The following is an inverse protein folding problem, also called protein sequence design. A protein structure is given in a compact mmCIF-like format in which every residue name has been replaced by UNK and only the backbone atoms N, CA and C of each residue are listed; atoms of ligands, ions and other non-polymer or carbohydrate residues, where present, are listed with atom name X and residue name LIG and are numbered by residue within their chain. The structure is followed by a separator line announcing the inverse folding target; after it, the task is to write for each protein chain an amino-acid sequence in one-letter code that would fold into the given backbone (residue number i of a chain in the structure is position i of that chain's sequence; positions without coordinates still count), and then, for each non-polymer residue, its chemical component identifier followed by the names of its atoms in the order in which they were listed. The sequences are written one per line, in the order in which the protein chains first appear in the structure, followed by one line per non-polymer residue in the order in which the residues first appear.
data_IF_756682824983
#
_entry.id   IF_756682824983
#
_cell.length_a   1.000
_cell.length_b   1.000
_cell.length_c   1.000
_cell.angle_alpha   90.00
_cell.angle_beta   90.00
_cell.angle_gamma   90.00
#
_symmetry.space_group_name_H-M   'P 1'
#
loop_
_entity.id
_entity.type
_entity.pdbx_description
1 polymer ?
#
# COMPACT_ATOMS: atom_id res chain seq x y z
N UNK A 1 14.93 3.07 -50.81
CA UNK A 1 13.87 3.80 -50.28
C UNK A 1 12.99 2.92 -49.27
N UNK A 2 13.39 2.02 -48.57
CA UNK A 2 12.71 0.98 -47.68
C UNK A 2 12.98 0.49 -46.51
N UNK A 3 13.72 1.48 -45.74
CA UNK A 3 14.42 1.29 -44.39
C UNK A 3 13.45 1.65 -43.24
N UNK A 4 12.70 2.64 -43.64
CA UNK A 4 12.16 3.60 -42.39
C UNK A 4 10.34 2.69 -41.66
N UNK A 5 10.39 1.48 -43.08
CA UNK A 5 9.08 0.67 -42.35
C UNK A 5 9.58 -0.27 -41.37
N UNK A 6 10.72 -1.12 -41.91
CA UNK A 6 11.03 -2.12 -40.78
C UNK A 6 11.68 -1.34 -39.77
N UNK A 7 12.43 -0.64 -39.53
CA UNK A 7 12.99 0.47 -37.80
C UNK A 7 11.92 0.87 -37.09
N UNK A 8 10.93 1.01 -37.83
CA UNK A 8 9.18 1.53 -36.64
C UNK A 8 9.16 -0.15 -36.81
N UNK A 9 8.31 -1.38 -37.57
CA UNK A 9 8.16 -2.28 -37.32
C UNK A 9 9.09 -2.66 -35.92
N UNK A 10 10.23 -2.91 -36.16
CA UNK A 10 11.23 -3.56 -35.26
C UNK A 10 11.43 -2.67 -33.52
N UNK A 11 10.81 -1.48 -33.71
CA UNK A 11 10.59 -0.02 -32.66
C UNK A 11 9.29 -0.66 -31.82
N UNK A 12 8.21 -1.37 -32.60
CA UNK A 12 7.20 -1.51 -32.33
C UNK A 12 7.02 -2.95 -31.31
N UNK A 13 8.06 -4.30 -32.24
CA UNK A 13 8.24 -5.06 -31.63
C UNK A 13 8.86 -5.51 -30.68
N UNK A 14 9.63 -4.27 -30.63
CA UNK A 14 10.98 -4.24 -29.26
C UNK A 14 9.87 -4.02 -28.04
N UNK A 15 8.87 -2.19 -28.18
CA UNK A 15 8.11 -1.99 -27.24
C UNK A 15 7.06 -3.30 -26.84
N UNK A 16 6.66 -4.31 -27.75
CA UNK A 16 5.59 -5.01 -27.17
C UNK A 16 6.43 -6.28 -26.25
N UNK A 17 7.52 -6.65 -26.98
CA UNK A 17 8.33 -7.60 -26.13
C UNK A 17 8.61 -7.32 -25.10
N UNK A 18 9.07 -5.63 -24.57
CA UNK A 18 9.51 -5.42 -23.27
C UNK A 18 8.36 -5.04 -22.66
N UNK A 19 7.38 -4.82 -22.94
CA UNK A 19 6.05 -4.62 -22.26
C UNK A 19 5.69 -6.41 -21.73
N UNK A 20 5.77 -7.34 -22.63
CA UNK A 20 5.37 -9.03 -21.86
C UNK A 20 6.00 -9.21 -21.08
N UNK A 21 7.49 -8.81 -21.44
CA UNK A 21 8.53 -9.18 -20.16
C UNK A 21 8.04 -8.34 -18.57
N UNK A 22 7.79 -7.37 -18.86
CA UNK A 22 7.31 -6.62 -17.25
C UNK A 22 6.47 -6.91 -16.99
N UNK A 23 5.06 -7.75 -17.98
CA UNK A 23 3.97 -7.88 -17.11
C UNK A 23 4.55 -9.62 -17.08
N UNK A 24 4.76 -10.08 -17.42
CA UNK A 24 5.32 -11.88 -17.26
C UNK A 24 6.23 -11.61 -16.23
N UNK A 25 7.46 -10.69 -15.53
CA UNK A 25 8.11 -10.45 -14.18
C UNK A 25 6.96 -10.25 -13.01
N UNK A 26 6.14 -9.00 -13.21
CA UNK A 26 5.37 -8.95 -11.97
C UNK A 26 4.17 -10.04 -11.96
N UNK A 27 3.81 -11.20 -12.96
CA UNK A 27 2.62 -12.20 -12.50
C UNK A 27 3.97 -13.29 -11.93
N UNK A 28 5.33 -13.77 -11.89
CA UNK A 28 5.58 -14.43 -11.21
C UNK A 28 5.88 -13.86 -10.08
N UNK A 29 6.51 -12.72 -10.04
CA UNK A 29 6.64 -12.03 -8.67
C UNK A 29 4.98 -12.35 -7.83
N UNK A 30 3.95 -11.84 -8.20
CA UNK A 30 2.73 -11.86 -7.97
C UNK A 30 2.35 -13.42 -6.38
N UNK A 31 2.80 -14.65 -8.21
CA UNK A 31 2.56 -16.14 -7.70
C UNK A 31 3.39 -16.27 -5.94
N UNK A 32 4.58 -15.74 -6.36
CA UNK A 32 5.42 -15.86 -5.13
C UNK A 32 5.12 -15.15 -4.02
N UNK A 33 4.48 -14.03 -4.02
CA UNK A 33 3.72 -13.46 -2.83
C UNK A 33 2.53 -14.11 -2.43
N UNK A 34 1.92 -14.88 -2.95
CA UNK A 34 0.58 -15.37 -2.57
C UNK A 34 0.61 -16.14 -1.84
N UNK A 35 1.65 -16.59 -0.75
CA UNK A 35 2.10 -17.85 0.13
C UNK A 35 1.71 -17.36 1.90
N UNK A 36 0.42 -17.69 2.11
CA UNK A 36 0.08 -17.24 3.52
C UNK A 36 -0.23 -18.41 4.20
N UNK A 37 -0.23 -18.78 4.93
CA UNK A 37 -1.03 -19.84 5.81
C UNK A 37 -2.43 -19.07 6.58
N UNK A 38 -3.65 -19.44 6.59
CA UNK A 38 -4.99 -18.56 6.49
C UNK A 38 -5.42 -19.12 7.96
N UNK A 39 -4.82 -17.52 8.81
CA UNK A 39 -5.89 -17.51 10.46
C UNK A 39 -6.50 -16.65 10.54
N UNK A 40 -8.10 -16.39 9.87
CA UNK A 40 -9.06 -15.50 10.40
C UNK A 40 -10.07 -15.47 9.33
N UNK A 41 -11.06 -15.49 10.02
CA UNK A 41 -12.09 -15.06 8.60
C UNK A 41 -12.29 -14.69 7.44
N UNK A 42 -12.11 -15.10 6.55
CA UNK A 42 -11.17 -14.97 5.45
C UNK A 42 -10.29 -14.15 5.17
N UNK A 43 -9.23 -14.32 6.15
CA UNK A 43 -7.89 -14.17 6.39
C UNK A 43 -7.61 -12.75 6.17
N UNK A 44 -8.26 -12.05 7.09
CA UNK A 44 -8.44 -10.40 8.03
C UNK A 44 -9.05 -10.35 9.78
N UNK A 45 -8.39 -9.99 10.46
CA UNK A 45 -8.54 -9.61 11.85
C UNK A 45 -8.78 -8.03 11.95
N UNK A 46 -9.55 -7.68 13.04
CA UNK A 46 -9.32 -6.40 13.15
C UNK A 46 -9.79 -6.38 14.59
N UNK A 47 -9.32 -5.53 15.27
CA UNK A 47 -9.50 -4.93 17.00
C UNK A 47 -8.92 -3.73 17.44
N UNK A 48 -9.44 -2.91 18.40
CA UNK A 48 -8.81 -1.79 18.94
C UNK A 48 -8.60 -1.78 20.34
N UNK A 49 -7.61 -0.73 20.58
CA UNK A 49 -7.11 -0.95 21.48
C UNK A 49 -6.17 0.50 21.74
N UNK A 50 -6.02 0.87 23.13
CA UNK A 50 -5.81 2.15 23.16
C UNK A 50 -5.91 3.17 22.35
N UNK A 51 -7.33 3.83 21.42
CA UNK A 51 -7.72 4.24 20.69
C UNK A 51 -7.37 4.06 19.10
N UNK A 52 -6.57 2.86 19.00
CA UNK A 52 -5.74 2.31 17.63
C UNK A 52 -6.71 1.47 17.24
N UNK A 53 -6.50 1.79 16.44
CA UNK A 53 -8.00 0.67 15.13
C UNK A 53 -6.43 -0.31 14.74
N UNK A 54 -6.39 -1.61 14.64
CA UNK A 54 -5.55 -2.60 13.89
C UNK A 54 -6.22 -3.52 13.11
N UNK A 55 -5.69 -3.14 12.07
CA UNK A 55 -6.28 -4.44 11.25
C UNK A 55 -5.44 -4.90 10.91
N UNK A 56 -5.43 -6.55 10.79
CA UNK A 56 -4.37 -7.45 9.64
C UNK A 56 -5.23 -8.20 8.72
N UNK A 57 -4.74 -8.10 7.52
CA UNK A 57 -4.74 -9.23 5.99
C UNK A 57 -3.49 -9.71 6.18
N UNK A 58 -3.73 -11.33 6.16
CA UNK A 58 -3.29 -12.59 6.04
C UNK A 58 -2.47 -12.56 4.31
N UNK A 59 -2.33 -11.49 3.39
CA UNK A 59 -1.70 -11.66 2.71
C UNK A 59 -1.30 -10.09 2.18
N UNK A 60 -0.28 -10.04 1.16
CA UNK A 60 0.24 -8.70 0.92
C UNK A 60 -0.47 -8.06 -0.11
N UNK A 61 -0.65 -6.73 -0.04
CA UNK A 61 -1.35 -5.69 -0.75
C UNK A 61 -0.90 -6.16 -2.66
N UNK A 62 -1.95 -6.03 -3.04
CA UNK A 62 -1.76 -6.56 -4.56
C UNK A 62 -0.91 -5.47 -5.27
N UNK A 63 -0.08 -5.12 -6.19
CA UNK A 63 0.61 -4.67 -7.11
C UNK A 63 -0.37 -4.00 -8.47
N UNK A 64 -0.15 -2.24 -8.43
CA UNK A 64 -0.55 -1.69 -9.60
C UNK A 64 -0.78 -2.37 -10.59
N UNK A 65 0.30 -2.90 -10.93
CA UNK A 65 0.23 -3.48 -12.63
C UNK A 65 -1.14 -5.11 -12.92
N UNK A 66 -0.73 -5.42 -11.73
CA UNK A 66 -2.18 -7.06 -11.89
C UNK A 66 -3.03 -6.60 -10.70
N UNK A 67 -3.37 -5.48 -10.61
CA UNK A 67 -4.90 -4.87 -9.58
C UNK A 67 -5.62 -5.08 -10.64
N UNK A 68 -6.59 -5.70 -9.86
CA UNK A 68 -8.04 -5.98 -11.00
C UNK A 68 -9.28 -5.01 -10.32
N UNK A 69 -10.24 -5.09 -10.53
CA UNK A 69 -11.77 -4.53 -9.95
C UNK A 69 -12.21 -5.86 -9.21
N UNK A 70 -11.70 -6.98 -9.41
CA UNK A 70 -12.12 -8.06 -9.07
C UNK A 70 -11.24 -8.45 -7.61
N UNK A 71 -10.18 -8.26 -7.35
CA UNK A 71 -9.07 -8.28 -6.05
C UNK A 71 -9.68 -6.98 -5.53
N UNK A 72 -10.15 -5.58 -5.89
CA UNK A 72 -10.45 -4.92 -5.38
C UNK A 72 -11.44 -5.21 -4.42
N UNK A 73 -12.23 -6.18 -4.61
CA UNK A 73 -13.55 -6.28 -4.01
C UNK A 73 -13.40 -7.23 -2.85
N UNK A 74 -12.55 -8.28 -4.09
CA UNK A 74 -12.15 -9.68 -2.42
C UNK A 74 -12.00 -8.44 -1.33
N UNK A 75 -10.22 -7.55 -1.07
CA UNK A 75 -9.81 -7.21 -0.50
C UNK A 75 -10.73 -6.17 0.58
N UNK A 76 -11.68 -5.36 -0.54
CA UNK A 76 -12.70 -4.28 0.92
C UNK A 76 -13.57 -5.66 1.74
N UNK A 77 -14.00 -6.62 0.70
CA UNK A 77 -14.74 -7.62 1.86
C UNK A 77 -14.27 -8.04 3.02
N UNK A 78 -12.74 -8.37 2.91
CA UNK A 78 -11.58 -8.79 3.95
C UNK A 78 -12.31 -7.84 5.02
N UNK A 79 -11.46 -6.65 4.57
CA UNK A 79 -11.52 -5.67 5.67
C UNK A 79 -12.84 -5.31 6.32
N UNK A 80 -14.03 -5.22 5.18
CA UNK A 80 -15.49 -4.93 5.90
C UNK A 80 -16.07 -6.14 6.96
N UNK A 81 -15.54 -7.50 6.97
CA UNK A 81 -15.67 -8.53 7.48
C UNK A 81 -15.03 -8.71 8.85
N UNK A 82 -13.56 -8.17 8.60
CA UNK A 82 -12.95 -7.50 9.65
C UNK A 82 -12.99 -6.98 11.09
N UNK A 83 -13.97 -5.68 9.80
CA UNK A 83 -14.09 -4.34 10.87
C UNK A 83 -15.74 -4.40 11.23
N UNK A 84 -16.39 -5.56 11.04
CA UNK A 84 -17.85 -6.00 11.88
C UNK A 84 -17.85 -5.98 13.16
N UNK A 85 -18.91 -4.91 13.98
CA UNK A 85 -18.77 -4.33 15.01
C UNK A 85 -17.69 -3.78 15.80
N UNK A 86 -16.91 -3.10 14.83
CA UNK A 86 -16.06 -2.04 15.36
C UNK A 86 -16.35 -0.89 15.46
N UNK A 87 -16.81 0.11 16.25
CA UNK A 87 -17.45 1.21 16.99
C UNK A 87 -16.39 2.19 17.04
N UNK A 88 -15.46 2.92 16.03
CA UNK A 88 -14.46 3.98 16.20
C UNK A 88 -14.66 4.70 14.73
N UNK A 89 -14.02 6.18 15.16
CA UNK A 89 -14.01 7.08 13.93
C UNK A 89 -13.26 7.58 14.40
N UNK A 90 -12.38 8.32 13.16
CA UNK A 90 -11.21 9.66 13.28
C UNK A 90 -12.08 10.77 12.21
N UNK A 91 -11.98 11.86 12.41
CA UNK A 91 -12.04 13.22 11.83
C UNK A 91 -10.70 13.71 11.12
N UNK A 92 -9.63 12.87 11.25
CA UNK A 92 -8.51 13.41 10.74
C UNK A 92 -7.67 12.13 11.01
N UNK A 93 -7.69 10.92 9.87
CA UNK A 93 -6.64 10.00 10.80
C UNK A 93 -5.44 9.96 10.12
N UNK A 94 -4.12 9.54 10.68
CA UNK A 94 -2.98 8.72 10.14
C UNK A 94 -3.52 7.37 9.88
N UNK A 95 -3.45 6.92 8.70
CA UNK A 95 -3.42 5.43 8.03
C UNK A 95 -1.68 4.72 8.14
N UNK A 96 -1.58 4.21 8.86
CA UNK A 96 0.19 3.28 8.40
C UNK A 96 -0.37 1.74 7.81
N UNK A 97 0.61 1.92 6.76
CA UNK A 97 0.18 0.58 5.91
C UNK A 97 1.56 -0.23 6.11
N UNK A 98 1.69 -1.49 6.47
CA UNK A 98 2.98 -2.14 6.48
C UNK A 98 2.64 -3.47 5.83
N UNK A 99 3.28 -3.76 4.86
CA UNK A 99 3.29 -4.97 4.09
C UNK A 99 4.57 -5.80 4.63
N UNK A 100 4.29 -6.51 4.90
CA UNK A 100 5.59 -8.12 5.00
C UNK A 100 5.36 -8.74 4.05
N UNK A 101 6.49 -8.28 2.92
CA UNK A 101 6.80 -9.17 1.77
C UNK A 101 7.49 -10.96 2.02
N UNK A 102 7.01 -11.80 1.39
CA UNK A 102 7.55 -13.32 1.94
C UNK A 102 9.16 -13.20 1.18
N UNK A 103 9.73 -11.81 0.53
CA UNK A 103 10.79 -11.49 -0.46
C UNK A 103 11.60 -10.43 0.02
N UNK A 104 12.88 -10.46 0.12
CA UNK A 104 13.83 -9.45 0.17
C UNK A 104 14.04 -8.77 -1.19
N UNK A 105 13.32 -8.82 -2.11
CA UNK A 105 13.72 -8.14 -3.26
C UNK A 105 12.61 -7.12 -2.99
N UNK A 106 13.87 -5.74 -3.04
CA UNK A 106 13.55 -4.50 -2.78
C UNK A 106 12.60 -4.21 -3.76
N UNK A 107 10.96 -3.83 -3.55
CA UNK A 107 9.52 -3.29 -3.97
C UNK A 107 9.56 -1.88 -3.99
N UNK A 108 8.89 -1.38 -5.16
CA UNK A 108 8.49 -0.18 -5.02
C UNK A 108 7.16 0.27 -4.52
N UNK A 109 7.61 1.15 -3.34
CA UNK A 109 6.18 0.96 -2.16
C UNK A 109 5.41 1.66 -3.02
N UNK A 110 5.85 2.33 -4.05
CA UNK A 110 4.15 3.31 -4.59
C UNK A 110 3.81 2.25 -5.72
N UNK A 111 3.92 1.18 -5.99
CA UNK A 111 3.76 0.11 -6.80
C UNK A 111 2.82 -1.09 -6.17
N UNK A 112 1.96 -0.77 -5.06
CA UNK A 112 1.14 -1.44 -4.26
C UNK A 112 -0.33 -0.48 -4.28
N UNK A 113 -1.51 -1.31 -4.60
CA UNK A 113 -3.09 -1.43 -4.91
C UNK A 113 -3.51 -0.52 -3.02
N UNK A 114 -2.71 0.21 -2.48
CA UNK A 114 -3.35 1.05 -1.13
C UNK A 114 -4.28 1.28 -1.30
N UNK A 115 -5.31 2.36 -2.00
CA UNK A 115 -6.38 2.48 -2.49
C UNK A 115 -7.15 1.85 -1.55
N UNK A 116 -6.97 0.20 -1.71
CA UNK A 116 -8.34 -0.65 -1.24
C UNK A 116 -8.52 -0.34 0.06
N UNK A 117 -7.32 0.47 0.87
CA UNK A 117 -7.66 0.35 2.20
C UNK A 117 -8.17 1.57 2.70
N UNK A 118 -8.42 2.32 1.97
CA UNK A 118 -8.88 4.06 2.52
C UNK A 118 -10.27 3.85 1.66
N UNK A 119 -10.67 3.35 1.12
CA UNK A 119 -11.78 2.78 0.17
C UNK A 119 -13.04 2.42 1.46
N UNK A 120 -11.96 0.66 1.91
CA UNK A 120 -12.93 0.39 2.93
C UNK A 120 -13.38 1.17 4.11
N UNK A 121 -11.93 1.75 4.65
CA UNK A 121 -12.28 2.82 5.86
C UNK A 121 -13.19 2.93 6.10
N UNK A 122 -13.52 3.98 4.53
CA UNK A 122 -14.67 5.23 4.25
C UNK A 122 -15.75 4.29 4.33
N UNK A 123 -15.81 2.62 3.79
CA UNK A 123 -17.29 2.32 3.55
C UNK A 123 -17.75 1.60 4.72
N UNK A 124 -16.71 1.55 6.27
CA UNK A 124 -17.33 1.29 7.06
C UNK A 124 -17.48 2.14 8.04
N UNK A 125 -17.20 3.70 7.73
CA UNK A 125 -17.63 4.76 8.50
C UNK A 125 -16.53 5.02 9.07
N UNK A 126 -15.14 4.39 9.09
CA UNK A 126 -13.62 4.86 10.20
C UNK A 126 -13.60 5.92 10.11
N UNK A 127 -13.52 6.40 8.76
CA UNK A 127 -13.54 7.90 7.97
C UNK A 127 -14.58 8.30 7.46
N UNK A 128 -14.76 9.60 7.47
CA UNK A 128 -15.49 10.18 6.72
C UNK A 128 -15.63 10.27 5.20
N UNK A 129 -14.06 10.51 4.62
CA UNK A 129 -13.93 10.66 3.21
C UNK A 129 -11.96 10.26 3.02
N UNK A 130 -11.84 10.27 1.31
CA UNK A 130 -10.75 9.53 1.32
C UNK A 130 -9.60 10.88 0.77
N UNK A 131 -10.59 12.19 1.49
CA UNK A 131 -9.31 13.07 0.83
C UNK A 131 -7.93 13.22 1.81
N UNK A 132 -7.80 14.19 1.01
CA UNK A 132 -6.13 14.63 2.22
C UNK A 132 -6.68 15.26 3.01
N UNK A 133 -7.80 15.84 3.57
CA UNK A 133 -8.18 16.76 4.70
C UNK A 133 -8.65 15.80 5.75
N UNK A 134 -8.83 13.99 5.47
CA UNK A 134 -9.52 13.75 6.27
C UNK A 134 -8.57 12.16 6.88
N UNK A 135 -7.04 11.98 5.73
CA UNK A 135 -6.70 10.93 6.08
C UNK A 135 -5.43 11.24 5.73
N UNK A 136 -4.41 11.00 6.15
CA UNK A 136 -2.84 10.72 5.91
C UNK A 136 -2.33 9.26 5.63
N UNK A 137 -1.55 9.16 4.64
CA UNK A 137 -1.52 7.70 4.35
C UNK A 137 0.03 7.64 4.76
N UNK A 138 0.80 6.77 5.66
CA UNK A 138 1.79 6.38 5.80
C UNK A 138 2.55 5.16 5.52
N UNK A 139 3.17 4.63 4.71
CA UNK A 139 3.32 3.30 3.73
C UNK A 139 4.82 2.85 3.55
N UNK A 140 4.87 1.87 4.27
CA UNK A 140 5.87 1.25 5.24
C UNK A 140 5.87 -0.45 4.29
N UNK A 141 6.94 -0.87 4.72
CA UNK A 141 7.80 -2.12 3.68
C UNK A 141 8.84 -2.93 4.52
N UNK A 142 8.24 -4.61 5.37
CA UNK A 142 9.65 -5.13 5.88
C UNK A 142 8.82 -6.75 5.29
N UNK A 143 10.25 -7.37 5.76
CA UNK A 143 10.43 -8.81 4.76
C UNK A 143 9.75 -9.63 6.04
N UNK A 144 8.81 -10.40 5.63
CA UNK A 144 8.83 -11.41 6.97
C UNK A 144 8.61 -12.81 5.87
N UNK A 145 9.26 -13.76 5.66
CA UNK A 145 9.26 -15.13 5.02
C UNK A 145 8.10 -16.30 5.42
N UNK A 146 7.79 -16.16 6.55
CA UNK A 146 7.41 -17.18 7.42
C UNK A 146 5.55 -16.43 7.70
N UNK A 147 5.49 -15.24 7.81
CA UNK A 147 4.16 -14.99 7.83
C UNK A 147 3.97 -13.86 6.99
N UNK A 148 3.93 -13.63 5.91
CA UNK A 148 3.42 -12.45 4.82
C UNK A 148 2.10 -11.37 5.18
N UNK A 149 2.25 -10.77 5.22
CA UNK A 149 0.95 -10.05 5.11
C UNK A 149 0.67 -8.28 5.39
N UNK A 150 -0.55 -8.19 4.97
CA UNK A 150 -0.78 -5.95 5.15
C UNK A 150 -1.05 -6.01 6.77
N UNK A 151 -0.65 -5.57 7.58
CA UNK A 151 -1.18 -4.78 8.89
C UNK A 151 -1.21 -3.29 8.57
N UNK A 152 -2.08 -2.69 8.94
CA UNK A 152 -3.34 -1.33 8.88
C UNK A 152 -3.11 -0.73 10.33
N UNK A 153 -3.07 0.57 10.78
CA UNK A 153 -3.04 1.11 11.92
C UNK A 153 -3.61 2.08 11.50
N UNK A 154 -4.70 2.87 12.10
CA UNK A 154 -5.25 3.74 12.25
C UNK A 154 -5.50 4.56 13.64
N UNK A 155 -5.12 5.65 13.47
CA UNK A 155 -4.91 6.58 14.45
C UNK A 155 -5.74 8.01 14.61
N UNK A 156 -6.10 8.62 15.20
CA UNK A 156 -6.42 10.37 15.15
C UNK A 156 -4.93 10.59 14.51
N UNK A 157 -4.84 11.59 13.88
CA UNK A 157 -3.34 12.07 12.99
C UNK A 157 -3.04 13.31 14.10
N UNK A 158 -1.87 12.85 14.26
CA UNK A 158 -1.27 13.43 15.70
C UNK A 158 -0.19 14.25 15.05
N UNK A 159 -0.35 14.76 14.00
CA UNK A 159 0.58 16.01 13.04
C UNK A 159 -0.37 16.78 12.41
N UNK A 160 -0.47 17.90 12.85
CA UNK A 160 -0.73 19.42 12.08
C UNK A 160 0.17 19.43 10.96
N UNK A 161 0.08 19.73 9.76
CA UNK A 161 0.57 20.29 8.81
C UNK A 161 1.66 21.38 9.63
N UNK A 162 1.30 22.16 10.45
CA UNK A 162 2.49 22.84 10.98
C UNK A 162 3.52 21.91 11.81
N UNK A 163 3.10 21.17 11.99
CA UNK A 163 4.15 20.17 13.01
C UNK A 163 5.08 19.27 11.64
N UNK A 164 4.48 18.78 10.58
CA UNK A 164 5.50 18.73 9.62
C UNK A 164 6.37 19.40 9.28
N UNK A 165 5.94 20.65 8.73
CA UNK A 165 6.91 21.62 8.22
C UNK A 165 7.75 22.62 9.66
N UNK A 166 7.29 22.20 10.20
CA UNK A 166 8.40 22.57 11.71
C UNK A 166 9.38 21.39 11.65
N UNK A 167 9.45 20.18 10.95
CA UNK A 167 10.23 18.82 11.49
C UNK A 167 11.10 18.65 10.20
N UNK A 168 10.51 19.50 9.15
CA UNK A 168 11.31 19.34 7.89
C UNK A 168 12.25 20.94 7.94
N UNK A 169 12.24 22.06 8.76
CA UNK A 169 12.81 23.20 8.87
C UNK A 169 13.45 22.79 9.53
N UNK A 170 13.81 22.03 10.63
CA UNK A 170 14.87 21.62 11.75
C UNK A 170 15.72 20.87 11.24
N UNK A 171 15.07 19.76 10.20
CA UNK A 171 15.73 18.85 9.26
C UNK A 171 16.78 19.78 8.67
N UNK A 172 16.81 20.44 8.06
CA UNK A 172 17.44 21.26 7.02
C UNK A 172 18.30 22.59 7.40
N UNK A 173 17.85 22.88 8.04
CA UNK A 173 19.02 23.79 9.36
C UNK A 173 20.32 22.68 9.93
N UNK A 174 19.96 21.64 10.40
CA UNK A 174 20.74 20.59 10.62
C UNK A 174 21.85 20.18 9.72
N UNK A 175 21.20 20.36 8.27
CA UNK A 175 22.32 19.81 7.11
C UNK A 175 23.29 21.35 6.62
N UNK A 176 22.75 22.51 7.29
CA UNK A 176 23.12 23.71 6.53
C UNK A 176 24.44 23.77 7.39
N UNK A 177 24.40 23.31 8.70
CA UNK A 177 25.40 23.59 9.83
C UNK A 177 26.32 22.75 9.42
N UNK A 178 26.10 21.23 9.28
CA UNK A 178 27.20 20.26 8.62
C UNK A 178 27.90 20.70 7.50
N UNK A 179 27.21 21.09 6.13
CA UNK A 179 27.51 21.32 5.12
C UNK A 179 29.20 23.01 5.58
N UNK A 180 29.16 23.68 6.71
CA UNK A 180 30.24 24.95 7.08
C UNK A 180 30.95 24.47 8.35
N UNK A 181 31.06 23.37 8.45
CA UNK A 181 32.22 22.36 9.46
C UNK A 181 33.06 21.72 8.39
#
# INVERSE_FOLDING_TARGET
MQTTNSLEFMRKAHRLITKLKYELDHVIEDEKEAIGDFSGPDGARAWVEDGVLRITVDECLPRNATYTNEMRRVWIRKINKALEGVNINFTNALCMIIVYSPHDFGWDVDNRAFKVVPDALRINGIIKNDTYQEITLLVGGETDKEYPRTEIFVVDNPFSEQMIIRKIIEMLKLHIIEEKN
#
